data_IF_018622973368
#
_entry.id   IF_018622973368
#
_cell.length_a   1.000
_cell.length_b   1.000
_cell.length_c   1.000
_cell.angle_alpha   90.00
_cell.angle_beta   90.00
_cell.angle_gamma   90.00
#
_symmetry.space_group_name_H-M   'P 1'
#
loop_
_entity.id
_entity.type
_entity.pdbx_description
1 polymer ?
#
# COMPACT_ATOMS: atom_id res chain seq x y z
N UNK A 1 2.38 18.48 22.99
CA UNK A 1 1.11 17.71 22.09
C UNK A 1 0.35 18.79 21.85
N UNK A 2 0.02 18.99 20.59
CA UNK A 2 -0.98 19.61 20.14
C UNK A 2 -2.20 19.25 20.15
N UNK A 3 -3.03 19.05 21.28
CA UNK A 3 -4.98 18.75 21.05
C UNK A 3 -5.25 18.94 20.13
N UNK A 4 -5.95 17.77 19.14
CA UNK A 4 -6.89 18.66 17.75
C UNK A 4 -7.94 18.66 18.26
N UNK A 5 -7.93 20.48 18.26
CA UNK A 5 -9.27 21.07 18.45
C UNK A 5 -9.83 21.14 17.61
N UNK A 6 -11.43 20.82 18.00
CA UNK A 6 -12.60 20.41 17.17
C UNK A 6 -13.17 21.94 16.77
N UNK A 7 -11.97 22.63 16.09
CA UNK A 7 -12.12 24.00 15.07
C UNK A 7 -12.41 23.43 13.77
N UNK A 8 -12.42 22.14 13.29
CA UNK A 8 -12.70 22.14 12.05
C UNK A 8 -14.15 21.02 11.75
N UNK A 9 -15.25 20.96 13.09
CA UNK A 9 -16.05 20.33 12.56
C UNK A 9 -17.12 21.18 11.50
N UNK A 10 -18.01 20.41 10.41
CA UNK A 10 -18.60 20.88 9.80
C UNK A 10 -19.57 22.00 10.26
N UNK A 11 -20.62 21.77 11.42
CA UNK A 11 -21.48 22.85 12.18
C UNK A 11 -21.08 23.99 12.64
N UNK A 12 -19.47 24.63 12.73
CA UNK A 12 -19.04 25.53 12.50
C UNK A 12 -18.41 26.33 11.38
N UNK A 13 -19.25 25.77 10.18
CA UNK A 13 -19.07 26.51 8.86
C UNK A 13 -20.29 27.01 8.33
N UNK A 14 -20.03 28.63 8.33
CA UNK A 14 -21.62 29.12 7.27
C UNK A 14 -22.24 28.33 6.65
N UNK A 15 -23.17 28.30 6.44
CA UNK A 15 -23.91 27.68 5.34
C UNK A 15 -23.88 27.53 4.28
N UNK A 16 -23.74 29.44 3.87
CA UNK A 16 -23.23 29.88 2.77
C UNK A 16 -21.82 28.86 1.90
N UNK A 17 -20.95 28.71 2.77
CA UNK A 17 -19.78 27.74 2.45
C UNK A 17 -19.92 26.50 2.47
N UNK A 18 -21.18 25.62 2.87
CA UNK A 18 -21.14 24.65 2.91
C UNK A 18 -22.29 24.17 1.37
N UNK A 19 -22.95 24.91 1.45
CA UNK A 19 -24.08 24.98 -0.09
C UNK A 19 -22.95 25.49 -1.06
N UNK A 20 -21.81 26.17 -1.08
CA UNK A 20 -20.57 26.58 -2.10
C UNK A 20 -20.21 25.68 -2.54
N UNK A 21 -19.76 24.52 -1.72
CA UNK A 21 -19.09 23.43 -1.71
C UNK A 21 -20.22 22.24 -2.94
N UNK A 22 -20.96 21.93 -2.32
CA UNK A 22 -22.02 21.51 -3.01
C UNK A 22 -22.12 21.54 -4.05
N UNK A 23 -22.15 22.87 -4.69
CA UNK A 23 -22.71 23.78 -5.98
C UNK A 23 -21.24 23.14 -6.35
N UNK A 24 -20.28 23.40 -6.09
CA UNK A 24 -19.18 22.63 -6.72
C UNK A 24 -18.96 21.53 -7.19
N UNK A 25 -19.68 20.54 -6.56
CA UNK A 25 -20.10 19.25 -7.15
C UNK A 25 -21.30 18.86 -7.73
N UNK A 26 -21.22 19.97 -8.91
CA UNK A 26 -22.21 19.39 -10.60
C UNK A 26 -21.56 17.86 -10.91
N UNK A 27 -22.59 17.24 -10.60
CA UNK A 27 -22.32 15.82 -11.47
C UNK A 27 -21.94 16.14 -12.85
N UNK A 28 -20.82 15.51 -13.54
CA UNK A 28 -20.09 15.85 -14.45
C UNK A 28 -21.22 15.36 -15.92
N UNK A 29 -21.36 16.29 -16.67
CA UNK A 29 -22.86 16.03 -17.77
C UNK A 29 -22.22 13.97 -18.47
N UNK A 30 -23.61 13.67 -18.57
CA UNK A 30 -23.08 12.42 -18.99
C UNK A 30 -22.55 12.51 -20.71
N UNK A 31 -21.50 12.14 -20.95
CA UNK A 31 -20.70 12.42 -22.14
C UNK A 31 -19.72 13.43 -22.37
N UNK A 32 -19.73 14.06 -21.42
CA UNK A 32 -18.73 14.80 -21.34
C UNK A 32 -16.97 14.81 -21.55
N UNK A 33 -16.48 15.51 -22.46
CA UNK A 33 -15.37 14.98 -23.25
C UNK A 33 -14.56 14.57 -22.12
N UNK A 34 -14.13 15.36 -20.73
CA UNK A 34 -13.45 15.31 -19.75
C UNK A 34 -13.41 14.14 -19.02
N UNK A 35 -14.88 13.73 -18.49
CA UNK A 35 -15.28 12.51 -17.83
C UNK A 35 -14.87 11.05 -19.02
N UNK A 36 -15.08 11.21 -20.25
CA UNK A 36 -14.75 9.98 -21.04
C UNK A 36 -13.34 10.19 -21.04
N UNK A 37 -12.35 11.11 -21.19
CA UNK A 37 -10.92 10.89 -21.24
C UNK A 37 -10.39 9.97 -19.60
N UNK A 38 -11.02 10.58 -18.90
CA UNK A 38 -10.58 9.89 -17.29
C UNK A 38 -11.31 8.85 -17.47
N UNK A 39 -12.45 8.25 -17.95
CA UNK A 39 -12.42 6.97 -18.11
C UNK A 39 -12.18 6.02 -18.98
N UNK A 40 -10.97 6.41 -20.16
CA UNK A 40 -10.32 6.25 -21.11
C UNK A 40 -9.28 5.88 -20.36
N UNK A 41 -8.25 6.83 -19.35
CA UNK A 41 -7.18 6.17 -18.58
C UNK A 41 -7.22 5.47 -17.61
N UNK A 42 -8.34 5.17 -16.98
CA UNK A 42 -9.24 4.52 -15.44
C UNK A 42 -8.76 3.27 -16.96
N UNK A 43 -9.46 2.88 -17.49
CA UNK A 43 -9.41 1.27 -18.54
C UNK A 43 -8.17 1.15 -18.94
N UNK A 44 -7.35 2.29 -19.48
CA UNK A 44 -6.21 1.95 -20.00
C UNK A 44 -5.35 1.13 -18.40
N UNK A 45 -5.39 1.93 -16.93
CA UNK A 45 -5.02 1.55 -16.21
C UNK A 45 -5.09 0.15 -15.21
N UNK A 46 -6.48 -0.36 -15.52
CA UNK A 46 -7.24 -1.46 -15.59
C UNK A 46 -6.61 -2.47 -16.29
N UNK A 47 -6.62 -2.18 -17.88
CA UNK A 47 -6.04 -3.08 -18.48
C UNK A 47 -4.46 -3.15 -18.29
N UNK A 48 -3.45 -2.79 -18.07
CA UNK A 48 -2.70 -2.96 -17.91
C UNK A 48 -2.45 -3.76 -16.37
N UNK A 49 -2.90 -3.52 -14.88
CA UNK A 49 -3.39 -4.19 -14.18
C UNK A 49 -3.90 -5.92 -14.36
N UNK A 50 -4.72 -5.70 -15.74
CA UNK A 50 -5.28 -7.05 -16.30
C UNK A 50 -4.06 -7.82 -16.99
N UNK A 51 -2.76 -7.22 -17.26
CA UNK A 51 -1.93 -8.08 -17.71
C UNK A 51 -1.61 -9.49 -17.16
N UNK A 52 -2.44 -10.31 -17.42
CA UNK A 52 -2.55 -11.80 -16.59
C UNK A 52 -1.11 -12.01 -16.22
N UNK A 53 -0.54 -12.48 -17.52
CA UNK A 53 0.90 -12.93 -17.02
C UNK A 53 2.01 -12.18 -16.59
N UNK A 54 2.00 -10.25 -16.63
CA UNK A 54 2.50 -10.27 -15.42
C UNK A 54 2.12 -10.37 -14.00
N UNK A 55 0.53 -10.09 -13.63
CA UNK A 55 -0.18 -10.38 -12.08
C UNK A 55 0.44 -12.07 -12.34
N UNK A 56 0.12 -12.81 -12.64
CA UNK A 56 0.83 -14.28 -12.35
C UNK A 56 1.98 -14.53 -11.80
N UNK A 57 2.80 -13.97 -12.92
CA UNK A 57 4.62 -13.57 -12.23
C UNK A 57 4.54 -13.14 -11.18
N UNK A 58 4.08 -11.84 -10.43
CA UNK A 58 4.41 -11.39 -9.66
C UNK A 58 3.67 -11.92 -8.26
N UNK A 59 1.99 -12.58 -8.25
CA UNK A 59 1.73 -13.35 -7.69
C UNK A 59 2.76 -15.00 -7.35
N UNK A 60 3.20 -15.69 -8.58
CA UNK A 60 3.94 -16.66 -8.53
C UNK A 60 5.51 -16.21 -7.40
N UNK A 61 6.18 -15.07 -7.95
CA UNK A 61 7.20 -14.74 -6.72
C UNK A 61 6.31 -14.54 -5.51
N UNK A 62 5.37 -13.77 -5.30
CA UNK A 62 4.89 -13.29 -3.61
C UNK A 62 4.54 -14.54 -2.93
N UNK A 63 4.01 -15.44 -4.02
CA UNK A 63 3.80 -17.29 -3.53
C UNK A 63 5.35 -17.88 -3.31
N UNK A 64 6.02 -17.40 -4.10
CA UNK A 64 6.97 -18.56 -3.59
C UNK A 64 7.75 -18.06 -2.51
N UNK A 65 7.74 -16.34 -2.33
CA UNK A 65 8.35 -15.84 -0.76
C UNK A 65 7.55 -15.88 0.32
N UNK A 66 6.04 -16.41 -0.20
CA UNK A 66 5.13 -16.87 1.10
C UNK A 66 5.21 -18.03 1.39
N UNK A 67 5.15 -18.98 0.33
CA UNK A 67 6.07 -20.25 1.18
C UNK A 67 7.55 -20.61 1.51
N UNK A 68 8.03 -19.84 0.95
CA UNK A 68 9.65 -20.01 2.16
C UNK A 68 8.90 -19.18 3.36
N UNK A 69 8.55 -17.80 3.33
CA UNK A 69 7.60 -17.62 5.01
C UNK A 69 7.47 -18.57 5.57
N UNK A 70 6.35 -19.27 5.22
CA UNK A 70 5.75 -20.60 5.98
C UNK A 70 6.82 -21.79 6.43
N UNK A 71 7.87 -21.49 5.92
CA UNK A 71 8.63 -23.20 6.24
C UNK A 71 9.66 -22.21 7.29
N UNK A 72 10.21 -21.21 7.69
CA UNK A 72 11.67 -20.55 7.96
C UNK A 72 11.61 -20.52 9.72
N UNK A 73 12.30 -20.78 9.38
CA UNK A 73 12.90 -20.47 11.19
C UNK A 73 12.56 -18.77 11.40
N UNK A 74 13.02 -18.62 12.47
CA UNK A 74 13.18 -16.72 12.90
C UNK A 74 14.51 -16.59 11.87
N UNK A 75 15.28 -17.32 11.69
CA UNK A 75 16.96 -16.79 10.91
C UNK A 75 16.37 -16.76 9.34
N UNK A 76 15.26 -17.74 8.97
CA UNK A 76 14.87 -17.62 7.83
C UNK A 76 13.82 -16.19 7.68
N UNK A 77 12.70 -15.95 8.68
CA UNK A 77 11.79 -15.03 8.19
C UNK A 77 12.66 -13.37 8.40
N UNK A 78 14.00 -13.62 9.12
CA UNK A 78 14.83 -11.97 8.98
C UNK A 78 15.80 -11.92 7.73
N UNK A 79 15.99 -12.94 6.87
CA UNK A 79 16.28 -13.59 5.74
C UNK A 79 15.68 -12.68 4.78
N UNK A 80 14.21 -13.08 5.03
CA UNK A 80 13.35 -12.94 3.61
C UNK A 80 12.92 -11.06 4.24
N UNK A 81 12.77 -10.63 4.97
CA UNK A 81 12.53 -9.46 5.47
C UNK A 81 13.84 -8.25 5.01
N UNK A 82 15.05 -8.90 5.09
CA UNK A 82 16.19 -7.83 4.90
C UNK A 82 16.36 -8.16 2.78
N UNK A 83 16.14 -9.38 2.47
CA UNK A 83 15.79 -9.25 0.98
C UNK A 83 15.06 -8.49 0.46
N UNK A 84 13.73 -8.47 1.06
CA UNK A 84 12.83 -7.26 0.74
C UNK A 84 12.87 -6.11 0.81
N UNK A 85 13.40 -5.92 1.96
CA UNK A 85 14.43 -4.36 2.09
C UNK A 85 15.61 -4.38 0.76
N UNK A 86 15.56 -4.89 0.38
CA UNK A 86 16.65 -4.74 -0.57
C UNK A 86 18.47 -4.61 0.09
N UNK A 87 18.27 -5.12 1.52
CA UNK A 87 19.59 -5.18 2.11
C UNK A 87 20.60 -6.71 1.97
N UNK A 88 21.32 -6.61 2.23
CA UNK A 88 22.33 -8.35 2.94
C UNK A 88 21.82 -9.17 3.72
N UNK A 89 21.09 -10.75 2.81
CA UNK A 89 20.52 -11.48 3.40
C UNK A 89 21.26 -11.88 5.07
N UNK A 90 22.61 -12.05 4.99
CA UNK A 90 23.85 -12.63 5.73
C UNK A 90 23.93 -11.46 7.11
N UNK A 91 23.20 -10.49 6.57
CA UNK A 91 22.81 -9.16 8.30
C UNK A 91 21.85 -9.90 8.94
N UNK A 92 21.25 -10.89 9.25
CA UNK A 92 20.10 -11.05 9.52
C UNK A 92 20.93 -11.79 11.23
N UNK A 93 22.11 -11.48 11.94
CA UNK A 93 22.41 -11.44 13.28
C UNK A 93 22.34 -10.55 13.67
N UNK A 94 22.40 -9.43 12.46
CA UNK A 94 23.11 -8.01 12.96
C UNK A 94 21.99 -7.35 13.88
N UNK A 95 22.60 -6.62 15.40
CA UNK A 95 21.43 -6.08 16.12
C UNK A 95 20.74 -5.02 15.15
N UNK A 96 20.02 -4.35 15.53
CA UNK A 96 18.71 -3.51 14.95
C UNK A 96 19.72 -1.81 15.24
N UNK A 97 20.40 -1.81 15.86
CA UNK A 97 21.36 -0.53 15.91
C UNK A 97 22.37 -0.53 15.02
N UNK A 98 22.62 -1.55 14.47
CA UNK A 98 23.89 -1.58 13.28
C UNK A 98 22.91 -1.08 11.72
N UNK A 99 22.02 -0.83 11.93
CA UNK A 99 21.46 -0.69 10.86
C UNK A 99 21.44 1.19 10.93
N UNK A 100 21.43 1.95 9.99
CA UNK A 100 21.08 3.05 9.79
C UNK A 100 19.29 3.71 9.44
N UNK A 101 19.25 4.65 10.22
CA UNK A 101 17.56 4.84 9.81
C UNK A 101 16.79 4.63 8.85
N UNK A 102 17.55 5.03 7.86
CA UNK A 102 17.05 4.53 6.53
C UNK A 102 16.71 3.32 5.72
N UNK A 103 17.94 2.23 6.22
CA UNK A 103 17.73 1.20 6.67
C UNK A 103 16.53 0.10 7.41
N UNK A 104 16.75 1.07 8.65
CA UNK A 104 15.40 0.44 9.09
C UNK A 104 14.41 0.80 8.69
N UNK A 105 13.66 1.86 8.64
CA UNK A 105 12.82 2.32 7.59
C UNK A 105 12.28 1.74 6.34
N UNK A 106 13.33 1.01 5.59
CA UNK A 106 12.92 -0.49 4.66
C UNK A 106 12.37 -1.22 5.22
N UNK A 107 13.24 -1.61 6.38
CA UNK A 107 12.98 -2.93 7.34
C UNK A 107 11.27 -2.93 7.48
N UNK A 108 11.03 -1.82 8.31
CA UNK A 108 9.74 -1.63 9.11
C UNK A 108 9.07 -1.65 7.46
N UNK A 109 8.79 -1.15 6.66
CA UNK A 109 8.17 -0.92 5.47
C UNK A 109 8.03 -2.59 4.90
N UNK A 110 9.13 -3.47 4.50
CA UNK A 110 9.27 -4.62 4.33
C UNK A 110 8.66 -5.99 5.20
N UNK A 111 8.54 -5.62 6.62
CA UNK A 111 8.14 -6.54 7.84
C UNK A 111 6.64 -6.06 7.42
N UNK A 112 5.64 -4.88 7.52
CA UNK A 112 4.51 -4.95 7.39
C UNK A 112 3.91 -5.41 6.07
N UNK A 113 4.56 -5.64 5.64
CA UNK A 113 4.02 -5.63 3.77
C UNK A 113 3.92 -7.28 4.41
N UNK A 114 5.18 -8.01 4.27
CA UNK A 114 5.36 -9.67 4.93
C UNK A 114 4.12 -10.02 5.66
N UNK A 115 3.83 -8.85 7.04
CA UNK A 115 2.99 -9.19 7.42
C UNK A 115 1.24 -9.08 6.90
N UNK A 116 0.70 -8.12 6.42
CA UNK A 116 -0.12 -8.34 5.64
C UNK A 116 -0.64 -9.20 4.69
N UNK A 117 0.53 -9.40 3.91
CA UNK A 117 0.48 -10.92 2.93
C UNK A 117 -0.37 -12.28 3.88
N UNK A 118 0.67 -12.18 5.28
CA UNK A 118 0.51 -13.26 5.74
C UNK A 118 -1.27 -13.50 6.23
N UNK A 119 -1.85 -12.13 6.84
CA UNK A 119 -3.15 -11.75 7.48
C UNK A 119 -4.23 -12.42 5.97
N UNK A 120 -3.83 -11.79 4.94
CA UNK A 120 -4.92 -12.21 3.59
C UNK A 120 -4.49 -13.84 3.08
N UNK A 121 -3.52 -13.95 3.38
CA UNK A 121 -3.45 -15.99 2.74
C UNK A 121 -3.89 -16.82 4.06
N UNK A 122 -4.35 -16.03 5.62
CA UNK A 122 -5.03 -16.70 6.48
C UNK A 122 -6.26 -16.50 6.42
N UNK A 123 -6.77 -15.34 5.71
CA UNK A 123 -8.06 -14.97 5.86
C UNK A 123 -8.70 -15.49 4.51
N UNK A 124 -8.19 -16.11 3.99
CA UNK A 124 -8.46 -16.79 2.25
C UNK A 124 -8.54 -18.14 2.91
N UNK A 125 -8.22 -18.92 3.42
CA UNK A 125 -8.73 -20.02 3.98
C UNK A 125 -10.02 -20.39 5.28
#
# INVERSE_FOLDING_TARGET
MPTALIDNHLSFLPAAAILAARDKDVPTRPGAPEALAALAAAKACLAARNDLSAVEERRANEARFIAQAWGLSPRGARRSVLIAAGLDADRWESPIHSFTDAERIELRAATRAAIRVYERLFNAI
#
